data_IF_808749555527
#
_entry.id   IF_808749555527
#
_cell.length_a   1.000
_cell.length_b   1.000
_cell.length_c   1.000
_cell.angle_alpha   90.00
_cell.angle_beta   90.00
_cell.angle_gamma   90.00
#
_symmetry.space_group_name_H-M   'P 1'
#
loop_
_entity.id
_entity.type
_entity.pdbx_description
1 polymer ?
#
# COMPACT_ATOMS: atom_id res chain seq x y z
N UNK A 1 -8.39 2.42 -14.35
CA UNK A 1 -8.37 1.86 -12.69
C UNK A 1 -6.96 1.08 -12.77
N UNK A 2 -6.27 1.08 -11.62
CA UNK A 2 -5.19 0.77 -10.98
C UNK A 2 -5.72 -0.66 -10.37
N UNK A 3 -4.85 -1.64 -10.97
CA UNK A 3 -4.41 -2.86 -10.70
C UNK A 3 -3.36 -3.61 -10.18
N UNK A 4 -2.53 -2.95 -10.13
CA UNK A 4 -1.52 -3.67 -9.36
C UNK A 4 -0.34 -1.79 -8.88
N UNK A 5 0.30 -1.93 -8.24
CA UNK A 5 1.65 -0.94 -7.77
C UNK A 5 2.68 -1.46 -6.77
N UNK A 6 3.64 -0.89 -6.93
CA UNK A 6 5.14 -1.27 -6.74
C UNK A 6 5.91 0.01 -5.88
N UNK A 7 6.09 -0.14 -5.30
CA UNK A 7 6.86 0.88 -4.20
C UNK A 7 7.73 0.60 -2.83
N UNK A 8 8.10 1.95 -2.43
CA UNK A 8 8.36 0.95 -0.74
C UNK A 8 6.79 1.35 -0.37
N UNK A 9 7.35 0.11 1.45
CA UNK A 9 6.44 0.10 2.67
C UNK A 9 6.76 1.37 2.95
N UNK A 10 6.15 2.48 2.99
CA UNK A 10 6.30 3.73 4.31
C UNK A 10 5.46 3.43 5.22
N UNK A 11 4.54 2.80 5.13
CA UNK A 11 3.72 2.51 6.44
C UNK A 11 2.88 0.70 6.24
N UNK A 12 2.90 0.62 7.29
CA UNK A 12 2.10 -1.13 7.72
C UNK A 12 1.09 -1.08 8.62
N UNK A 13 -0.48 -1.29 8.32
CA UNK A 13 -1.06 -1.55 9.49
C UNK A 13 -2.12 -2.98 8.77
N UNK A 14 -2.65 -3.35 9.93
CA UNK A 14 -3.90 -4.33 9.65
C UNK A 14 -4.60 -4.21 8.64
N UNK A 15 -4.84 -3.06 8.64
CA UNK A 15 -6.41 -2.38 7.79
C UNK A 15 -5.75 -1.97 6.40
N UNK A 16 -4.44 -1.20 6.48
CA UNK A 16 -3.50 -0.68 5.31
C UNK A 16 -2.18 -0.65 5.23
N UNK A 17 -2.14 -0.59 4.09
CA UNK A 17 -0.74 -0.20 3.26
C UNK A 17 -0.59 1.00 2.87
N UNK A 18 0.15 1.22 2.86
CA UNK A 18 1.06 2.77 2.10
C UNK A 18 2.05 2.68 1.05
N UNK A 19 1.89 2.91 0.58
CA UNK A 19 3.18 2.24 -0.87
C UNK A 19 3.63 3.48 -1.60
N UNK A 20 4.58 3.99 -1.42
CA UNK A 20 5.65 5.41 -1.88
C UNK A 20 5.96 5.08 -3.16
N UNK A 21 5.46 5.12 -4.24
CA UNK A 21 6.07 5.13 -5.61
C UNK A 21 6.00 6.27 -6.37
N UNK A 22 7.08 6.90 -6.88
CA UNK A 22 7.46 8.74 -7.44
C UNK A 22 6.82 9.59 -6.49
N UNK A 23 7.45 9.53 -5.31
CA UNK A 23 7.18 10.57 -4.88
C UNK A 23 5.52 10.71 -3.91
N UNK A 24 4.39 9.92 -4.79
CA UNK A 24 3.55 9.69 -4.51
C UNK A 24 3.34 8.49 -4.07
N UNK A 25 2.39 8.72 -2.21
CA UNK A 25 1.91 7.55 -1.30
C UNK A 25 0.22 7.13 -1.34
N UNK A 26 0.09 6.07 -1.37
CA UNK A 26 -0.81 5.45 -1.56
C UNK A 26 -1.57 4.29 -0.95
N UNK A 27 -2.55 4.81 -0.30
CA UNK A 27 -2.84 4.08 0.99
C UNK A 27 -3.96 3.03 -0.04
N UNK A 28 -3.57 1.62 0.53
CA UNK A 28 -4.15 0.37 -0.16
C UNK A 28 -4.55 -0.32 0.84
N UNK A 29 -5.96 -0.51 1.54
CA UNK A 29 -6.80 -1.21 2.43
C UNK A 29 -6.44 -2.66 1.89
N UNK A 30 -6.07 -3.18 2.71
CA UNK A 30 -5.69 -4.91 2.76
C UNK A 30 -6.60 -5.95 3.82
N UNK A 31 -6.31 -6.87 3.87
CA UNK A 31 -7.27 -8.13 4.54
C UNK A 31 -5.72 -8.35 5.81
N UNK A 32 -6.17 -8.89 7.03
CA UNK A 32 -5.23 -9.65 7.66
C UNK A 32 -4.15 -10.40 7.40
N UNK A 33 -4.65 -11.39 6.30
CA UNK A 33 -4.18 -12.35 5.67
C UNK A 33 -3.00 -11.64 4.83
N UNK A 34 -3.03 -10.59 4.27
CA UNK A 34 -2.20 -9.65 3.50
C UNK A 34 -1.64 -8.96 4.04
N UNK A 35 -1.28 -8.44 5.11
CA UNK A 35 -0.88 -7.39 6.42
C UNK A 35 0.39 -8.79 6.62
#
# INVERSE_FOLDING_TARGET
MFEYIEGKIADLNPACAVIETGQIGWLVNITLATF
#
